data_IF_024162830796
#
_entry.id   IF_024162830796
#
_cell.length_a   1.000
_cell.length_b   1.000
_cell.length_c   1.000
_cell.angle_alpha   90.00
_cell.angle_beta   90.00
_cell.angle_gamma   90.00
#
_symmetry.space_group_name_H-M   'P 1'
#
loop_
_entity.id
_entity.type
_entity.pdbx_description
1 polymer ?
#
# COMPACT_ATOMS: atom_id res chain seq x y z
N UNK A 1 -19.49 -37.41 61.74
CA UNK A 1 -19.39 -36.95 63.18
C UNK A 1 -19.14 -35.49 63.02
N UNK A 2 -20.06 -34.54 63.17
CA UNK A 2 -19.88 -33.05 63.98
C UNK A 2 -18.91 -32.29 62.80
N UNK A 3 -20.04 -31.16 61.62
CA UNK A 3 -20.90 -29.87 61.73
C UNK A 3 -19.93 -28.71 62.47
N UNK A 4 -19.49 -27.70 61.77
CA UNK A 4 -19.93 -26.49 61.73
C UNK A 4 -19.66 -25.75 60.84
N UNK A 5 -20.60 -24.56 59.95
CA UNK A 5 -20.35 -23.59 59.22
C UNK A 5 -20.79 -22.54 60.17
N UNK A 6 -19.15 -21.45 59.83
CA UNK A 6 -20.56 -19.86 59.93
C UNK A 6 -20.15 -19.36 58.69
N UNK A 7 -21.38 -18.15 58.94
CA UNK A 7 -21.86 -17.34 57.67
C UNK A 7 -21.56 -15.71 58.27
N UNK A 8 -21.31 -14.90 56.94
CA UNK A 8 -21.51 -13.72 56.74
C UNK A 8 -20.47 -13.00 57.69
N UNK A 9 -19.81 -11.59 57.03
CA UNK A 9 -20.47 -10.36 56.38
C UNK A 9 -19.79 -9.36 55.56
N UNK A 10 -20.07 -9.61 54.28
CA UNK A 10 -19.69 -7.78 53.59
C UNK A 10 -18.90 -6.74 54.36
N UNK A 11 -18.09 -5.93 53.72
CA UNK A 11 -17.84 -4.80 53.90
C UNK A 11 -16.80 -4.29 52.32
N UNK A 12 -17.84 -3.55 51.24
CA UNK A 12 -17.45 -3.40 50.18
C UNK A 12 -16.09 -2.12 50.65
N UNK A 13 -15.14 -2.18 49.88
CA UNK A 13 -14.08 -0.79 49.90
C UNK A 13 -13.45 -0.60 47.74
N UNK A 14 -13.49 -0.08 47.19
CA UNK A 14 -13.56 0.41 46.01
C UNK A 14 -12.17 1.59 46.38
N UNK A 15 -11.37 0.70 45.84
CA UNK A 15 -9.89 1.87 45.39
C UNK A 15 -8.97 1.72 44.51
N UNK A 16 -10.07 3.24 43.19
CA UNK A 16 -8.97 3.26 42.23
C UNK A 16 -7.33 3.27 42.20
N UNK A 17 -6.47 2.15 41.99
CA UNK A 17 -5.09 2.12 41.25
C UNK A 17 -4.81 2.76 40.15
N UNK A 18 -5.11 4.08 39.45
CA UNK A 18 -4.58 4.29 38.11
C UNK A 18 -3.61 4.39 37.70
N UNK A 19 -3.24 3.29 37.03
CA UNK A 19 -2.01 2.84 36.07
C UNK A 19 -2.04 4.18 34.79
N UNK A 20 -0.90 4.72 34.68
CA UNK A 20 -0.81 5.79 33.58
C UNK A 20 0.23 4.74 32.41
N UNK A 21 -0.21 4.41 30.98
CA UNK A 21 -0.17 3.77 30.58
C UNK A 21 1.27 5.33 29.59
N UNK A 22 1.95 5.13 29.27
CA UNK A 22 2.91 5.71 28.94
C UNK A 22 2.78 5.93 27.48
N UNK A 23 2.44 6.47 26.74
CA UNK A 23 2.26 6.44 25.02
C UNK A 23 3.25 7.43 24.72
N UNK A 24 4.34 6.80 24.28
CA UNK A 24 5.13 7.75 23.52
C UNK A 24 4.67 7.83 22.68
N UNK A 25 4.52 9.17 22.10
CA UNK A 25 4.29 9.71 20.61
C UNK A 25 5.01 10.33 20.04
N UNK A 26 5.72 9.98 18.85
CA UNK A 26 7.10 10.49 18.20
C UNK A 26 6.13 11.34 17.08
N UNK A 27 5.91 12.65 17.49
CA UNK A 27 5.99 13.60 16.60
C UNK A 27 7.28 14.44 16.43
N UNK A 28 7.85 14.34 15.26
CA UNK A 28 9.10 14.97 14.35
C UNK A 28 8.97 15.04 13.42
N UNK A 29 8.56 15.94 12.88
CA UNK A 29 8.76 16.97 12.30
C UNK A 29 9.43 17.04 10.88
N UNK A 30 8.65 16.77 9.77
CA UNK A 30 8.63 17.75 8.14
C UNK A 30 7.52 18.43 7.76
N UNK A 31 7.90 19.53 8.14
CA UNK A 31 7.32 21.01 6.55
C UNK A 31 7.43 22.24 7.35
N UNK A 32 8.50 22.64 6.64
CA UNK A 32 8.46 24.21 5.94
C UNK A 32 9.65 24.10 5.06
N UNK A 33 8.94 23.57 3.81
CA UNK A 33 9.73 24.17 2.77
C UNK A 33 8.21 25.68 2.12
N UNK A 34 8.95 26.92 2.04
CA UNK A 34 8.15 28.04 1.71
C UNK A 34 7.12 27.82 0.91
N UNK A 35 5.86 28.24 0.32
CA UNK A 35 5.07 28.49 -0.68
C UNK A 35 6.04 30.24 -1.57
N UNK A 36 6.04 29.99 -2.71
CA UNK A 36 6.45 30.98 -3.40
C UNK A 36 5.40 30.58 -4.57
N UNK A 37 4.39 31.32 -4.64
CA UNK A 37 3.56 31.86 -5.65
C UNK A 37 4.21 32.58 -6.76
N UNK A 38 4.67 32.60 -7.64
CA UNK A 38 5.04 33.35 -8.50
C UNK A 38 4.05 33.32 -9.73
N UNK A 39 2.83 34.34 -9.73
CA UNK A 39 1.64 34.93 -10.53
C UNK A 39 2.77 35.58 -12.07
N UNK A 40 2.96 34.25 -13.25
CA UNK A 40 2.86 34.91 -14.16
C UNK A 40 1.43 35.14 -15.41
N UNK A 41 1.15 36.41 -15.70
CA UNK A 41 0.47 36.61 -16.67
C UNK A 41 0.81 36.69 -17.65
N UNK A 42 0.49 35.59 -18.73
CA UNK A 42 1.04 35.40 -20.17
C UNK A 42 -0.10 36.27 -21.24
N UNK A 43 0.38 37.23 -21.99
CA UNK A 43 -1.34 37.53 -23.14
C UNK A 43 -1.39 37.20 -24.07
N UNK A 44 -2.86 37.22 -24.14
CA UNK A 44 -3.62 35.92 -25.23
C UNK A 44 -3.59 36.43 -26.81
N UNK A 45 -2.57 36.11 -27.50
CA UNK A 45 -2.21 35.75 -28.79
C UNK A 45 -2.91 34.96 -28.98
N UNK A 46 -4.06 35.20 -30.47
CA UNK A 46 -4.74 34.67 -31.31
C UNK A 46 -3.92 34.61 -32.42
N UNK A 47 -4.03 33.06 -32.72
CA UNK A 47 -2.91 32.16 -34.06
C UNK A 47 -4.19 31.06 -34.19
N UNK A 48 -4.39 31.34 -35.79
CA UNK A 48 -4.91 30.70 -36.40
C UNK A 48 -4.68 29.14 -36.28
N UNK A 49 -5.63 27.89 -37.20
CA UNK A 49 -4.99 26.69 -36.92
C UNK A 49 -4.12 25.86 -37.70
N UNK A 50 -2.89 25.94 -37.35
CA UNK A 50 -2.13 24.87 -38.07
C UNK A 50 -2.52 23.32 -37.81
N UNK A 51 -2.57 22.45 -38.93
CA UNK A 51 -2.34 21.33 -38.76
C UNK A 51 -1.03 20.92 -38.79
N UNK A 52 -0.64 20.76 -37.71
CA UNK A 52 0.29 20.16 -37.26
C UNK A 52 0.48 18.53 -36.76
N UNK A 53 0.81 17.40 -37.35
CA UNK A 53 1.48 16.55 -36.53
C UNK A 53 1.89 16.96 -35.19
N UNK A 54 0.67 15.91 -33.98
CA UNK A 54 1.49 16.18 -32.78
C UNK A 54 2.62 14.91 -32.31
N UNK A 55 3.80 15.43 -32.60
CA UNK A 55 5.08 14.67 -32.55
C UNK A 55 4.57 13.98 -30.97
N UNK A 56 3.84 13.33 -30.06
CA UNK A 56 3.65 12.31 -29.35
C UNK A 56 5.48 12.21 -29.08
N UNK A 57 5.90 12.68 -28.01
CA UNK A 57 7.39 12.27 -27.78
C UNK A 57 7.43 10.74 -27.04
N UNK A 58 8.64 10.36 -26.81
CA UNK A 58 8.46 8.91 -26.13
C UNK A 58 7.67 8.79 -25.23
N UNK A 59 6.50 9.03 -24.53
CA UNK A 59 5.38 8.79 -23.80
C UNK A 59 5.20 7.76 -24.63
N UNK A 60 5.33 6.30 -23.97
CA UNK A 60 4.87 5.04 -24.38
C UNK A 60 3.65 5.44 -23.79
N UNK A 61 2.48 5.03 -24.70
CA UNK A 61 0.91 4.89 -24.29
C UNK A 61 0.91 4.19 -22.67
N UNK A 62 0.13 4.77 -22.19
CA UNK A 62 -0.39 3.73 -20.97
C UNK A 62 -1.07 2.53 -21.13
N UNK A 63 -0.46 1.42 -20.51
CA UNK A 63 -0.91 0.26 -20.16
C UNK A 63 -2.44 0.27 -20.97
N UNK A 64 -3.31 -0.21 -21.59
CA UNK A 64 -4.91 -0.69 -21.69
C UNK A 64 -5.03 -0.88 -19.83
N UNK A 65 -4.54 -1.17 -19.07
CA UNK A 65 -4.74 -2.04 -17.88
C UNK A 65 -4.63 -0.73 -17.45
N UNK A 66 -3.45 -0.21 -17.12
CA UNK A 66 -3.16 1.47 -16.21
C UNK A 66 -4.27 2.56 -16.23
N UNK A 67 -4.51 2.66 -17.51
CA UNK A 67 -5.53 3.27 -17.88
C UNK A 67 -7.17 2.91 -17.54
N UNK A 68 -6.99 1.56 -17.58
CA UNK A 68 -8.56 1.55 -16.78
C UNK A 68 -8.40 1.31 -15.44
N UNK A 69 -7.56 1.11 -14.33
CA UNK A 69 -7.16 0.86 -13.50
C UNK A 69 -7.80 2.48 -13.03
N UNK A 70 -7.01 3.96 -13.21
CA UNK A 70 -7.19 5.08 -13.26
C UNK A 70 -9.08 5.14 -12.94
N UNK A 71 -9.98 4.65 -14.09
CA UNK A 71 -10.87 5.10 -14.22
C UNK A 71 -12.20 4.29 -13.35
N UNK A 72 -10.95 3.21 -12.99
CA UNK A 72 -11.93 2.38 -11.91
C UNK A 72 -11.90 3.17 -10.31
N UNK A 73 -10.26 3.59 -10.33
CA UNK A 73 -10.32 4.48 -8.96
C UNK A 73 -10.96 5.83 -8.76
N UNK A 74 -11.08 6.47 -10.37
CA UNK A 74 -11.93 7.88 -10.16
C UNK A 74 -13.62 7.55 -9.92
N UNK A 75 -13.89 6.20 -10.29
CA UNK A 75 -15.19 5.54 -10.13
C UNK A 75 -15.45 5.43 -8.32
N UNK A 76 -14.50 5.18 -8.17
CA UNK A 76 -13.97 4.59 -6.27
C UNK A 76 -14.07 5.71 -5.72
N UNK A 77 -13.66 7.24 -5.88
CA UNK A 77 -13.42 7.90 -5.10
C UNK A 77 -14.53 8.62 -5.64
N UNK A 78 -15.66 8.81 -6.47
CA UNK A 78 -17.35 9.74 -6.75
C UNK A 78 -17.93 8.50 -5.85
N UNK A 79 -17.78 6.86 -5.43
CA UNK A 79 -19.12 6.39 -5.06
C UNK A 79 -18.37 6.29 -3.55
N UNK A 80 -17.04 6.09 -2.73
CA UNK A 80 -16.59 6.02 -1.46
C UNK A 80 -17.11 7.35 -0.65
N UNK A 81 -16.25 8.54 -2.06
CA UNK A 81 -15.90 9.68 -1.25
C UNK A 81 -14.64 10.20 -0.81
N UNK A 82 -13.79 11.17 -0.50
CA UNK A 82 -11.84 11.06 -0.17
C UNK A 82 -11.83 10.20 1.45
N UNK A 83 -12.03 10.16 2.71
CA UNK A 83 -12.00 9.44 3.18
C UNK A 83 -11.64 8.09 3.60
N UNK A 84 -10.72 8.00 4.05
CA UNK A 84 -9.68 6.90 3.90
C UNK A 84 -9.14 6.40 2.49
N UNK A 85 -9.54 7.11 1.39
CA UNK A 85 -8.98 6.76 0.02
C UNK A 85 -7.96 6.22 -0.39
N UNK A 86 -7.34 5.39 -0.90
CA UNK A 86 -5.81 5.12 -1.25
C UNK A 86 -5.87 5.06 -2.62
N UNK A 87 -5.34 5.68 -3.61
CA UNK A 87 -5.34 5.63 -4.67
C UNK A 87 -4.43 4.32 -5.29
N UNK A 88 -3.69 4.50 -4.96
CA UNK A 88 -2.56 3.17 -5.05
C UNK A 88 -3.04 2.03 -4.54
N UNK A 89 -4.21 1.77 -3.91
CA UNK A 89 -4.76 0.40 -3.65
C UNK A 89 -5.43 0.07 -5.37
N UNK A 90 -5.63 1.22 -6.10
CA UNK A 90 -6.70 0.31 -7.54
C UNK A 90 -5.60 0.44 -8.04
N UNK A 91 -4.70 0.84 -8.46
CA UNK A 91 -3.66 0.38 -9.07
C UNK A 91 -2.72 -0.48 -9.17
N UNK A 92 -2.90 -1.29 -7.80
CA UNK A 92 -2.56 -2.46 -7.50
C UNK A 92 -3.42 -3.77 -7.42
N UNK A 93 -4.65 -3.40 -8.13
CA UNK A 93 -5.70 -4.70 -8.37
C UNK A 93 -5.05 -5.31 -9.50
N UNK A 94 -5.04 -6.82 -8.75
CA UNK A 94 -4.88 -7.71 -10.41
C UNK A 94 -6.22 -8.15 -10.69
N UNK A 95 -6.65 -8.27 -12.17
CA UNK A 95 -7.09 -8.92 -12.84
C UNK A 95 -7.60 -10.67 -12.33
N UNK A 96 -9.18 -10.99 -12.45
CA UNK A 96 -9.78 -12.32 -12.54
C UNK A 96 -10.05 -12.75 -13.63
N UNK A 97 -10.03 -11.73 -14.74
CA UNK A 97 -10.63 -12.42 -16.17
C UNK A 97 -10.17 -11.34 -16.73
N UNK A 98 -10.15 -11.30 -18.34
CA UNK A 98 -9.41 -10.72 -19.50
C UNK A 98 -10.28 -9.22 -19.35
N UNK A 99 -9.16 -8.07 -19.44
CA UNK A 99 -9.62 -6.61 -19.53
C UNK A 99 -10.65 -6.36 -20.34
N UNK A 100 -10.79 -6.97 -21.48
CA UNK A 100 -11.77 -7.09 -22.39
C UNK A 100 -13.15 -7.04 -21.37
N UNK A 101 -13.05 -8.03 -21.18
CA UNK A 101 -14.69 -8.30 -20.21
C UNK A 101 -15.25 -7.54 -19.25
N UNK A 102 -13.74 -7.23 -18.49
CA UNK A 102 -14.30 -6.57 -16.87
C UNK A 102 -14.17 -5.11 -17.58
N UNK A 103 -13.57 -4.59 -18.61
CA UNK A 103 -14.22 -3.15 -19.22
C UNK A 103 -15.70 -2.98 -19.25
N UNK A 104 -16.27 -4.46 -20.32
CA UNK A 104 -17.43 -4.35 -21.08
C UNK A 104 -18.30 -4.30 -19.20
N UNK A 105 -18.13 -5.12 -18.50
CA UNK A 105 -18.89 -5.36 -17.28
C UNK A 105 -18.87 -3.73 -16.18
N UNK A 106 -18.33 -2.88 -16.63
CA UNK A 106 -18.02 -1.81 -15.83
C UNK A 106 -18.55 -0.68 -16.52
N UNK A 107 -18.44 -0.68 -18.33
CA UNK A 107 -19.44 -0.21 -18.77
C UNK A 107 -21.15 -0.06 -18.20
N UNK A 108 -21.30 -1.40 -17.86
CA UNK A 108 -23.17 -1.85 -17.80
C UNK A 108 -23.41 -1.75 -16.47
N UNK A 109 -22.65 -0.79 -15.00
CA UNK A 109 -22.79 -0.72 -14.12
C UNK A 109 -23.92 0.25 -14.00
N UNK A 110 -25.02 0.21 -12.97
CA UNK A 110 -26.16 1.40 -13.17
C UNK A 110 -25.37 2.45 -12.24
N UNK A 111 -25.58 3.84 -13.62
CA UNK A 111 -25.30 5.00 -12.63
C UNK A 111 -26.36 6.05 -12.19
N UNK A 112 -25.87 6.64 -11.56
CA UNK A 112 -27.02 8.07 -11.30
C UNK A 112 -26.68 9.01 -12.17
N UNK A 113 -27.56 10.42 -11.89
CA UNK A 113 -27.43 11.40 -12.91
C UNK A 113 -26.01 12.28 -12.73
N UNK A 114 -25.93 11.46 -11.37
CA UNK A 114 -24.07 12.51 -11.15
C UNK A 114 -23.09 11.58 -12.18
N UNK A 115 -23.48 10.20 -12.59
CA UNK A 115 -22.45 9.32 -13.30
C UNK A 115 -22.07 8.28 -12.13
N UNK A 116 -22.01 8.74 -11.04
CA UNK A 116 -21.47 7.61 -9.69
C UNK A 116 -22.08 6.52 -9.72
N UNK A 117 -21.72 5.42 -8.84
CA UNK A 117 -22.20 3.88 -9.17
C UNK A 117 -22.48 4.24 -7.58
N UNK A 118 -23.79 3.14 -7.56
CA UNK A 118 -23.99 2.71 -6.40
C UNK A 118 -22.86 1.87 -5.59
N UNK A 119 -22.80 2.24 -3.86
CA UNK A 119 -21.76 1.75 -2.79
C UNK A 119 -21.93 0.12 -3.26
N UNK A 120 -23.29 -0.69 -3.28
CA UNK A 120 -23.49 -2.08 -3.73
C UNK A 120 -22.83 -2.61 -4.98
N UNK A 121 -23.26 -2.06 -5.83
CA UNK A 121 -23.16 -2.42 -7.42
C UNK A 121 -21.82 -2.46 -7.71
N UNK A 122 -20.94 -1.27 -7.11
CA UNK A 122 -19.37 -1.05 -7.18
C UNK A 122 -18.28 -1.87 -6.57
N UNK A 123 -19.50 -2.50 -4.97
CA UNK A 123 -17.64 -3.28 -4.57
C UNK A 123 -18.68 -4.80 -5.26
N UNK A 124 -19.72 -5.26 -5.52
CA UNK A 124 -20.06 -6.20 -5.87
C UNK A 124 -19.05 -6.57 -7.35
N UNK A 125 -19.04 -5.31 -7.83
CA UNK A 125 -18.03 -5.16 -8.95
C UNK A 125 -16.75 -5.43 -8.89
N UNK A 126 -15.86 -4.80 -8.07
CA UNK A 126 -14.98 -5.26 -7.34
C UNK A 126 -14.49 -6.37 -6.50
N UNK A 127 -15.50 -7.11 -6.40
CA UNK A 127 -15.09 -8.35 -5.57
C UNK A 127 -15.48 -9.48 -6.53
N UNK A 128 -16.14 -9.12 -8.08
CA UNK A 128 -16.33 -10.08 -8.56
C UNK A 128 -14.79 -10.52 -9.91
N UNK A 129 -14.16 -9.04 -10.04
CA UNK A 129 -14.23 -8.67 -11.40
C UNK A 129 -12.19 -8.62 -11.07
N UNK A 130 -11.66 -8.12 -9.87
CA UNK A 130 -10.52 -8.43 -9.10
C UNK A 130 -9.90 -9.04 -8.23
N UNK A 131 -8.94 -9.53 -8.05
CA UNK A 131 -8.27 -10.03 -6.57
C UNK A 131 -7.63 -8.83 -6.14
N UNK A 132 -7.56 -8.81 -4.75
CA UNK A 132 -6.99 -7.50 -3.82
C UNK A 132 -5.77 -7.53 -4.04
N UNK A 133 -5.11 -6.02 -3.90
CA UNK A 133 -4.07 -6.10 -4.37
C UNK A 133 -2.80 -6.57 -3.54
N UNK A 134 -1.36 -6.40 -3.88
CA UNK A 134 -0.49 -7.39 -2.69
C UNK A 134 0.20 -8.84 -3.16
N UNK A 135 -0.72 -9.54 -3.87
CA UNK A 135 -0.80 -10.92 -4.24
C UNK A 135 0.50 -11.25 -5.34
N UNK A 136 0.97 -10.02 -5.95
CA UNK A 136 1.92 -9.97 -6.98
C UNK A 136 3.16 -10.44 -6.27
N UNK A 137 3.67 -9.97 -5.02
CA UNK A 137 4.47 -10.47 -4.40
C UNK A 137 4.68 -11.64 -3.32
N UNK A 138 5.24 -12.69 -3.37
CA UNK A 138 4.87 -13.59 -2.10
C UNK A 138 6.75 -13.89 -1.29
N UNK A 139 6.14 -13.84 -0.28
CA UNK A 139 7.48 -14.64 0.79
C UNK A 139 8.43 -15.49 -0.31
N UNK A 140 9.70 -14.94 -0.11
CA UNK A 140 10.39 -15.67 -0.12
C UNK A 140 11.49 -15.63 0.93
N UNK A 141 12.38 -16.64 1.35
CA UNK A 141 13.53 -17.23 2.24
C UNK A 141 14.94 -16.66 1.23
N UNK A 142 15.56 -15.37 2.23
CA UNK A 142 16.73 -15.58 2.01
C UNK A 142 17.96 -16.57 2.47
N UNK A 143 18.54 -17.01 1.44
CA UNK A 143 19.03 -18.48 1.42
C UNK A 143 20.41 -18.04 2.45
N UNK A 144 20.80 -16.87 2.71
CA UNK A 144 22.42 -16.11 3.53
C UNK A 144 21.72 -15.38 4.77
N UNK A 145 20.30 -15.80 4.79
CA UNK A 145 20.19 -14.95 5.92
C UNK A 145 20.45 -15.89 7.54
N UNK A 146 21.60 -15.23 8.20
CA UNK A 146 21.64 -16.01 9.65
C UNK A 146 20.84 -14.88 10.58
N UNK A 147 20.15 -15.82 11.45
CA UNK A 147 19.48 -14.46 13.09
C UNK A 147 20.28 -13.76 13.66
N UNK A 148 21.72 -13.95 14.23
CA UNK A 148 22.27 -13.42 14.81
C UNK A 148 23.92 -13.82 13.50
N UNK A 149 24.48 -12.99 13.14
CA UNK A 149 25.53 -13.37 11.98
C UNK A 149 26.86 -12.83 13.13
N UNK A 150 27.74 -13.75 12.71
CA UNK A 150 29.20 -13.56 13.41
C UNK A 150 29.57 -12.48 13.52
N UNK A 151 29.83 -11.79 14.76
CA UNK A 151 30.55 -10.75 14.62
C UNK A 151 29.43 -9.34 14.23
N UNK A 152 28.67 -9.51 14.74
CA UNK A 152 27.60 -8.46 14.52
C UNK A 152 27.57 -7.40 15.27
N UNK A 153 27.85 -6.22 14.77
CA UNK A 153 28.40 -5.12 15.64
C UNK A 153 28.72 -5.20 16.82
N UNK A 154 30.26 -5.97 17.01
CA UNK A 154 30.93 -5.87 17.78
C UNK A 154 31.42 -4.92 18.48
N UNK A 155 31.59 -3.41 18.22
CA UNK A 155 31.93 -2.07 18.98
C UNK A 155 30.83 -1.47 19.92
N UNK A 156 29.18 -2.12 19.26
CA UNK A 156 28.11 -1.88 20.05
C UNK A 156 28.14 -2.72 21.55
N UNK A 157 28.38 -2.27 22.49
CA UNK A 157 28.47 -2.70 23.99
C UNK A 157 27.07 -2.92 24.54
N UNK A 158 26.12 -1.71 24.24
CA UNK A 158 24.75 -2.00 25.28
C UNK A 158 24.07 -3.08 24.84
N UNK A 159 23.55 -3.75 25.12
CA UNK A 159 22.82 -4.86 24.77
C UNK A 159 21.06 -4.28 24.44
N UNK A 160 20.78 -3.74 25.22
CA UNK A 160 19.35 -3.25 24.67
C UNK A 160 19.50 -2.66 23.08
N UNK A 161 20.20 -1.75 22.48
CA UNK A 161 21.09 -1.27 21.29
C UNK A 161 21.30 -2.58 20.24
N UNK A 162 22.12 -3.62 20.86
CA UNK A 162 22.32 -4.72 20.24
C UNK A 162 21.07 -5.80 19.76
N UNK A 163 20.01 -6.05 20.70
CA UNK A 163 19.08 -6.36 21.03
C UNK A 163 17.92 -5.49 19.23
N UNK A 164 18.02 -4.32 19.92
CA UNK A 164 17.00 -3.47 18.54
C UNK A 164 17.86 -3.79 16.94
N UNK A 165 19.06 -3.87 17.31
CA UNK A 165 19.89 -4.33 15.48
C UNK A 165 19.09 -5.20 15.16
N UNK A 166 19.15 -6.73 16.09
CA UNK A 166 19.08 -7.48 15.38
C UNK A 166 17.64 -7.76 15.09
N UNK A 167 16.59 -7.31 15.74
CA UNK A 167 15.26 -6.40 15.29
C UNK A 167 14.83 -6.19 14.40
N UNK A 168 15.99 -5.24 13.86
CA UNK A 168 15.88 -4.71 12.16
C UNK A 168 16.95 -5.68 11.51
N UNK A 169 17.55 -5.97 11.69
CA UNK A 169 18.22 -7.21 11.12
C UNK A 169 17.42 -8.30 10.59
N UNK A 170 16.51 -9.12 11.32
CA UNK A 170 15.46 -9.61 11.32
C UNK A 170 14.39 -8.99 10.25
N UNK A 171 14.43 -8.01 9.98
CA UNK A 171 13.14 -7.38 8.81
C UNK A 171 13.60 -7.62 7.86
N UNK A 172 15.15 -8.28 7.25
CA UNK A 172 15.40 -8.26 6.16
C UNK A 172 15.14 -9.52 5.19
N UNK A 173 14.89 -10.61 6.85
CA UNK A 173 13.59 -11.81 6.11
C UNK A 173 12.45 -11.47 6.26
N UNK A 174 11.87 -10.81 6.49
CA UNK A 174 10.43 -10.97 6.64
C UNK A 174 9.84 -10.04 5.51
N UNK A 175 11.09 -8.62 4.89
CA UNK A 175 11.04 -8.32 3.66
C UNK A 175 11.28 -8.49 2.82
N UNK A 176 11.50 -10.01 2.75
CA UNK A 176 12.34 -10.77 1.10
C UNK A 176 10.93 -11.23 0.68
N UNK A 177 11.10 -11.20 -0.60
CA UNK A 177 9.94 -11.45 -1.70
C UNK A 177 10.46 -11.31 -3.07
N UNK A 178 9.52 -12.81 -3.78
CA UNK A 178 9.76 -13.15 -5.07
C UNK A 178 8.40 -12.43 -5.50
N UNK A 179 8.17 -12.86 -6.87
CA UNK A 179 7.43 -12.54 -7.88
C UNK A 179 6.44 -13.96 -7.71
N UNK A 180 4.85 -13.66 -7.69
CA UNK A 180 4.14 -15.01 -7.55
C UNK A 180 4.34 -15.73 -9.12
N UNK A 181 3.48 -16.95 -9.05
CA UNK A 181 3.10 -17.59 -10.21
C UNK A 181 2.48 -16.99 -10.92
N UNK A 182 1.32 -16.10 -10.67
CA UNK A 182 0.09 -15.72 -10.84
C UNK A 182 0.32 -14.45 -11.69
N UNK A 183 1.52 -13.85 -11.46
CA UNK A 183 2.16 -12.43 -12.45
C UNK A 183 3.07 -13.36 -13.19
N UNK A 184 3.48 -14.37 -13.27
CA UNK A 184 4.02 -14.78 -13.70
C UNK A 184 3.58 -15.29 -15.47
N UNK A 185 2.66 -16.05 -15.10
CA UNK A 185 1.92 -16.83 -15.90
C UNK A 185 0.91 -16.14 -16.61
N UNK A 186 0.13 -14.57 -16.45
CA UNK A 186 -0.40 -13.46 -16.87
C UNK A 186 -0.06 -12.77 -16.41
N UNK A 187 0.76 -12.25 -16.92
CA UNK A 187 2.02 -10.73 -16.75
C UNK A 187 1.25 -9.12 -17.17
N UNK A 188 -0.12 -9.69 -18.16
CA UNK A 188 -1.22 -8.72 -18.60
C UNK A 188 -2.06 -8.33 -17.40
N UNK A 189 -2.33 -9.08 -16.65
CA UNK A 189 -3.61 -9.03 -15.34
C UNK A 189 -2.66 -8.13 -13.86
N UNK A 190 -1.53 -8.18 -14.36
CA UNK A 190 -0.59 -7.04 -13.21
C UNK A 190 -0.16 -5.76 -13.48
N UNK A 191 -0.10 -4.93 -12.86
CA UNK A 191 0.82 -3.63 -13.05
C UNK A 191 1.87 -4.00 -12.84
N UNK A 192 2.38 -5.15 -11.60
CA UNK A 192 3.93 -4.95 -11.09
C UNK A 192 4.60 -5.98 -12.42
N UNK A 193 5.69 -5.09 -12.69
CA UNK A 193 6.61 -5.69 -13.48
C UNK A 193 7.15 -7.00 -13.14
N UNK A 194 7.30 -7.95 -13.52
CA UNK A 194 7.85 -9.04 -13.34
C UNK A 194 10.10 -9.01 -13.08
N UNK A 195 10.29 -9.64 -12.48
CA UNK A 195 11.50 -9.40 -11.75
C UNK A 195 12.15 -10.86 -11.75
N UNK A 196 13.54 -11.31 -11.97
CA UNK A 196 14.08 -12.43 -12.37
C UNK A 196 14.19 -12.99 -10.52
N UNK A 197 14.60 -12.49 -9.92
CA UNK A 197 15.19 -13.05 -8.20
C UNK A 197 14.57 -12.58 -7.04
N UNK A 198 14.79 -12.99 -6.01
CA UNK A 198 14.48 -12.41 -5.27
C UNK A 198 14.41 -10.76 -4.60
N UNK A 199 13.94 -10.36 -4.21
CA UNK A 199 13.54 -8.75 -3.84
C UNK A 199 13.49 -8.16 -2.15
N UNK A 200 14.20 -7.37 -1.86
CA UNK A 200 13.97 -6.35 -0.62
C UNK A 200 12.93 -6.07 -0.84
N UNK A 201 11.38 -5.36 -0.16
CA UNK A 201 10.62 -4.24 -0.41
C UNK A 201 10.70 -3.41 1.19
N UNK A 202 10.42 -2.15 0.52
CA UNK A 202 10.24 -1.22 2.05
C UNK A 202 9.24 -1.98 3.07
N UNK A 203 8.13 -2.65 2.59
CA UNK A 203 7.23 -2.78 3.39
C UNK A 203 5.53 -1.90 3.42
N UNK A 204 4.87 -2.54 3.96
CA UNK A 204 3.55 -2.01 4.62
C UNK A 204 2.89 -1.21 3.05
N UNK A 205 2.76 -0.22 2.27
CA UNK A 205 1.75 0.07 1.18
C UNK A 205 2.49 -0.67 -0.45
N UNK A 206 4.05 0.11 0.49
CA UNK A 206 4.85 -0.27 -0.88
C UNK A 206 5.06 -2.20 -1.31
N UNK A 207 4.98 -2.36 -2.38
CA UNK A 207 4.51 -3.50 -2.81
C UNK A 207 5.62 -3.86 -3.85
N UNK A 208 6.16 -3.16 -3.99
CA UNK A 208 7.34 -3.31 -5.56
C UNK A 208 8.95 -3.00 -5.06
N UNK A 209 9.78 -2.79 -5.61
CA UNK A 209 11.20 -2.42 -5.31
C UNK A 209 10.81 -1.02 -5.84
N UNK A 210 11.58 -0.54 -5.17
CA UNK A 210 12.19 1.00 -4.96
C UNK A 210 13.78 1.35 -5.28
N UNK A 211 13.87 1.91 -6.59
CA UNK A 211 15.54 1.98 -6.80
C UNK A 211 16.21 2.34 -5.72
N UNK A 212 16.10 3.65 -5.60
CA UNK A 212 16.95 4.12 -4.88
C UNK A 212 16.89 3.92 -2.98
N UNK A 213 16.29 3.48 -2.57
CA UNK A 213 15.77 2.32 -1.46
C UNK A 213 16.44 0.93 -1.47
N UNK A 214 16.56 0.74 -2.80
CA UNK A 214 17.33 -1.03 -2.83
C UNK A 214 18.92 -0.82 -2.53
N UNK A 215 19.00 0.35 -2.78
CA UNK A 215 20.87 1.18 -2.72
C UNK A 215 21.27 1.19 -0.95
N UNK A 216 20.16 1.63 -0.24
CA UNK A 216 20.52 1.47 1.32
C UNK A 216 20.21 0.32 2.05
N UNK A 217 19.72 -0.54 0.92
CA UNK A 217 19.06 -1.72 2.06
C UNK A 217 20.41 -3.00 1.55
N UNK A 218 21.29 -2.67 0.57
CA UNK A 218 21.79 -3.71 0.28
C UNK A 218 23.35 -3.55 0.74
#
# INVERSE_FOLDING_TARGET
>A
MRMASFHSRSSNSNSNGNHPASSFSLLLLFLLLASVSASETVPKVMSKPATGNFDIGPVVPTTPLVTFLERVQESALATFGQKDFDPKLYVDLSLKFDLSAIVTAFHKLPRNATGSVSIPDFKEFMHEYFDGAGNDLVYAEPPDFVPEPDGFLPKVKNPQVRAWALEVHALWKNLSRRVSCSVLDRPEFHTLLPLPGPVVIPGSRFREVYYWDSYWVI
#
